data_IF_465713082734
#
_entry.id   IF_465713082734
#
_cell.length_a   1.000
_cell.length_b   1.000
_cell.length_c   1.000
_cell.angle_alpha   90.00
_cell.angle_beta   90.00
_cell.angle_gamma   90.00
#
_symmetry.space_group_name_H-M   'P 1'
#
loop_
_entity.id
_entity.type
_entity.pdbx_description
1 polymer ?
#
# COMPACT_ATOMS: atom_id res chain seq x y z
N UNK A 1 -54.08 75.16 45.88
CA UNK A 1 -53.55 75.55 44.76
C UNK A 1 -52.15 74.92 45.19
N UNK A 2 -51.55 73.05 44.99
CA UNK A 2 -50.68 72.76 45.37
C UNK A 2 -49.47 73.45 44.46
N UNK A 3 -48.64 73.82 44.86
CA UNK A 3 -47.54 74.27 44.03
C UNK A 3 -46.49 73.08 43.55
N UNK A 4 -46.32 73.14 42.35
CA UNK A 4 -45.63 72.03 41.67
C UNK A 4 -44.04 71.91 42.37
N UNK A 5 -43.73 72.55 43.19
CA UNK A 5 -42.23 72.18 43.85
C UNK A 5 -42.82 71.24 44.76
N UNK A 6 -43.99 71.21 45.35
CA UNK A 6 -43.96 69.99 46.41
C UNK A 6 -44.12 68.70 45.57
N UNK A 7 -44.86 68.88 44.58
CA UNK A 7 -45.21 67.20 44.00
C UNK A 7 -43.87 67.09 43.55
N UNK A 8 -42.71 67.72 42.68
CA UNK A 8 -41.29 67.81 42.69
C UNK A 8 -40.38 66.64 43.80
N UNK A 9 -40.77 67.46 44.95
CA UNK A 9 -39.93 67.18 45.93
C UNK A 9 -39.91 65.93 46.53
N UNK A 10 -41.76 65.41 46.66
CA UNK A 10 -42.05 64.08 46.51
C UNK A 10 -41.70 62.73 45.77
N UNK A 11 -41.61 63.56 44.37
CA UNK A 11 -41.46 62.47 43.32
C UNK A 11 -39.85 61.76 43.35
N UNK A 12 -39.05 63.04 43.83
CA UNK A 12 -37.41 62.74 44.12
C UNK A 12 -37.06 62.07 45.35
N UNK A 13 -38.04 62.53 46.59
CA UNK A 13 -38.11 61.55 47.59
C UNK A 13 -38.21 59.81 47.36
N UNK A 14 -39.19 59.90 46.75
CA UNK A 14 -40.06 58.42 46.24
C UNK A 14 -38.83 57.74 45.42
N UNK A 15 -38.37 58.64 44.43
CA UNK A 15 -36.75 58.11 43.39
C UNK A 15 -35.91 57.82 44.29
N UNK A 16 -35.75 58.27 45.36
CA UNK A 16 -34.61 57.80 46.22
C UNK A 16 -34.51 57.19 46.55
N UNK A 17 -35.94 56.67 47.48
CA UNK A 17 -36.48 55.20 48.19
C UNK A 17 -36.36 54.21 47.43
N UNK A 18 -36.79 54.00 46.23
CA UNK A 18 -36.72 52.99 45.59
C UNK A 18 -35.49 52.96 44.93
N UNK A 19 -34.68 53.48 44.71
CA UNK A 19 -33.27 53.45 44.29
C UNK A 19 -32.35 52.70 45.86
N UNK A 20 -32.63 53.12 46.70
CA UNK A 20 -32.00 52.58 48.16
C UNK A 20 -32.22 51.00 48.05
N UNK A 21 -33.55 51.00 48.22
CA UNK A 21 -33.98 49.56 47.87
C UNK A 21 -33.35 48.56 47.07
N UNK A 22 -33.54 49.03 45.51
CA UNK A 22 -32.79 48.15 44.73
C UNK A 22 -31.49 47.71 44.83
N UNK A 23 -31.06 48.69 45.64
CA UNK A 23 -29.38 48.93 45.61
C UNK A 23 -29.10 47.51 46.56
N UNK A 24 -29.90 47.56 47.58
CA UNK A 24 -30.18 46.87 48.95
C UNK A 24 -30.06 45.43 48.32
N UNK A 25 -31.33 45.06 47.45
CA UNK A 25 -31.97 43.69 46.88
C UNK A 25 -30.40 43.16 45.77
N UNK A 26 -29.33 44.36 44.93
CA UNK A 26 -28.67 43.81 44.65
C UNK A 26 -27.95 43.24 45.22
N UNK A 27 -27.38 43.62 46.47
CA UNK A 27 -26.53 43.02 47.35
C UNK A 27 -26.82 41.78 48.04
N UNK A 28 -28.11 41.97 48.17
CA UNK A 28 -28.99 40.84 48.70
C UNK A 28 -28.05 39.31 48.81
N UNK A 29 -28.30 38.37 49.43
CA UNK A 29 -27.85 36.63 49.15
C UNK A 29 -28.71 36.60 48.39
N UNK A 30 -29.95 36.61 48.18
CA UNK A 30 -31.11 36.16 47.39
C UNK A 30 -30.74 36.55 45.80
N UNK A 31 -30.38 37.80 45.92
CA UNK A 31 -30.14 38.01 44.36
C UNK A 31 -29.07 37.46 43.92
N UNK A 32 -27.99 37.05 44.75
CA UNK A 32 -26.76 36.20 44.11
C UNK A 32 -27.03 34.95 44.25
N UNK A 33 -27.73 34.24 44.66
CA UNK A 33 -28.30 33.10 44.83
C UNK A 33 -29.30 33.00 43.12
N UNK A 34 -29.87 33.69 42.96
CA UNK A 34 -31.02 34.16 42.08
C UNK A 34 -29.69 33.65 40.17
N UNK A 35 -28.73 34.88 40.66
CA UNK A 35 -27.97 34.77 39.84
C UNK A 35 -27.10 33.52 39.74
N UNK A 36 -26.13 33.12 40.35
CA UNK A 36 -25.45 31.85 41.03
C UNK A 36 -26.32 30.66 40.10
N UNK A 37 -27.48 30.53 40.55
CA UNK A 37 -28.39 29.36 39.76
C UNK A 37 -28.87 29.87 38.52
N UNK A 38 -28.82 30.50 37.79
CA UNK A 38 -29.07 30.89 36.56
C UNK A 38 -27.92 30.75 35.63
N UNK A 39 -26.97 31.09 35.98
CA UNK A 39 -25.54 30.89 35.48
C UNK A 39 -25.06 29.23 35.33
N UNK A 40 -25.27 28.53 36.65
CA UNK A 40 -24.89 27.48 36.88
C UNK A 40 -25.87 26.25 35.38
N UNK A 41 -26.74 26.41 35.58
CA UNK A 41 -28.17 26.03 34.75
C UNK A 41 -27.79 26.37 33.49
N UNK A 42 -27.47 27.35 32.87
CA UNK A 42 -26.90 27.59 32.02
C UNK A 42 -25.70 27.02 31.37
N UNK A 43 -24.56 27.30 32.22
CA UNK A 43 -23.33 26.43 32.40
C UNK A 43 -23.28 25.04 32.24
N UNK A 44 -24.21 24.31 32.71
CA UNK A 44 -24.36 23.05 32.83
C UNK A 44 -25.29 22.64 31.37
N UNK A 45 -26.33 23.61 30.84
CA UNK A 45 -26.62 23.13 29.48
C UNK A 45 -25.71 23.25 28.57
N UNK A 46 -25.00 23.97 28.72
CA UNK A 46 -23.87 24.23 27.33
C UNK A 46 -23.22 22.84 27.60
N UNK A 47 -22.96 22.39 28.41
CA UNK A 47 -21.64 21.06 28.49
C UNK A 47 -22.37 20.13 28.34
N UNK A 48 -23.98 19.95 28.68
CA UNK A 48 -24.33 18.95 28.00
C UNK A 48 -25.01 18.69 26.83
N UNK A 49 -24.88 19.87 26.56
CA UNK A 49 -25.13 19.94 24.64
C UNK A 49 -24.00 20.44 23.91
N UNK A 50 -22.51 20.51 24.00
CA UNK A 50 -21.48 20.58 23.40
C UNK A 50 -20.33 19.67 24.09
N UNK A 51 -20.19 19.65 25.18
CA UNK A 51 -18.67 19.19 26.34
C UNK A 51 -19.32 17.62 26.15
N UNK A 52 -20.31 16.90 26.37
CA UNK A 52 -20.64 15.49 26.45
C UNK A 52 -20.55 14.86 25.25
N UNK A 53 -21.25 15.20 24.02
CA UNK A 53 -21.43 15.04 22.66
C UNK A 53 -19.90 15.00 22.17
N UNK A 54 -19.13 15.90 22.39
CA UNK A 54 -17.57 15.90 22.17
C UNK A 54 -16.82 14.67 23.08
N UNK A 55 -17.16 14.41 23.96
CA UNK A 55 -16.58 13.22 24.33
C UNK A 55 -16.99 11.84 24.19
N UNK A 56 -18.27 11.54 23.93
CA UNK A 56 -18.84 10.92 23.01
C UNK A 56 -17.72 10.54 21.27
N UNK A 57 -17.98 11.52 20.61
CA UNK A 57 -17.25 11.54 19.44
C UNK A 57 -15.93 11.08 19.63
N UNK A 58 -15.10 12.03 20.22
CA UNK A 58 -13.59 11.29 20.65
C UNK A 58 -13.60 9.82 21.30
N UNK A 59 -14.19 9.22 21.75
CA UNK A 59 -14.29 7.85 22.31
C UNK A 59 -14.12 7.49 21.01
N UNK A 60 -15.45 7.44 20.17
CA UNK A 60 -15.66 6.66 19.00
C UNK A 60 -14.17 6.83 18.11
N UNK A 61 -13.69 8.36 17.78
CA UNK A 61 -12.61 8.30 17.12
C UNK A 61 -11.66 7.35 17.60
N UNK A 62 -11.21 7.21 18.78
CA UNK A 62 -10.06 6.43 19.36
C UNK A 62 -10.48 5.29 19.43
N UNK A 63 -11.56 4.48 19.21
CA UNK A 63 -12.03 3.45 18.91
C UNK A 63 -11.73 2.81 17.26
N UNK A 64 -12.35 3.60 16.51
CA UNK A 64 -12.07 4.07 14.96
C UNK A 64 -10.66 3.41 14.69
N UNK A 65 -9.62 4.33 14.98
CA UNK A 65 -7.99 4.44 15.22
C UNK A 65 -7.60 2.88 15.38
N UNK A 66 -8.02 2.55 16.79
CA UNK A 66 -7.31 1.28 17.19
C UNK A 66 -8.10 0.18 16.25
N UNK A 67 -9.07 0.04 15.37
CA UNK A 67 -9.40 -0.95 14.63
C UNK A 67 -8.66 -0.95 13.77
N UNK A 68 -8.45 0.41 13.01
CA UNK A 68 -7.50 0.53 11.70
C UNK A 68 -6.13 0.19 11.80
N UNK A 69 -5.53 0.51 12.91
CA UNK A 69 -4.48 0.10 13.08
C UNK A 69 -4.17 -1.35 13.70
N UNK A 70 -5.28 -2.12 13.92
CA UNK A 70 -5.07 -3.67 13.75
C UNK A 70 -5.13 -4.17 12.55
N UNK A 71 -6.68 -3.60 11.84
CA UNK A 71 -6.04 -3.70 10.23
C UNK A 71 -5.31 -3.77 9.66
N UNK A 72 -4.42 -3.03 9.60
CA UNK A 72 -3.14 -2.38 8.66
C UNK A 72 -1.97 -3.47 9.54
N UNK A 73 -2.30 -3.82 10.60
CA UNK A 73 -1.32 -4.97 10.87
C UNK A 73 -1.32 -6.29 10.59
N UNK A 74 -2.42 -6.60 10.03
CA UNK A 74 -2.97 -7.62 9.87
C UNK A 74 -2.47 -7.61 8.18
N UNK A 75 -3.16 -6.72 7.41
CA UNK A 75 -2.58 -6.59 5.96
C UNK A 75 -1.00 -6.56 5.98
N UNK A 76 -0.72 -5.78 6.82
CA UNK A 76 1.18 -5.95 6.75
C UNK A 76 1.75 -7.49 6.80
N UNK A 77 1.38 -7.79 7.74
CA UNK A 77 1.75 -9.31 7.68
C UNK A 77 1.42 -10.51 6.97
N UNK A 78 0.32 -10.00 6.01
CA UNK A 78 -0.29 -10.94 5.09
C UNK A 78 0.62 -10.93 3.98
N UNK A 79 0.67 -9.54 3.95
CA UNK A 79 1.68 -8.92 2.58
C UNK A 79 2.93 -9.46 2.67
N UNK A 80 3.66 -9.21 3.99
CA UNK A 80 4.69 -9.76 4.01
C UNK A 80 5.11 -11.49 3.57
N UNK A 81 4.15 -12.10 4.24
CA UNK A 81 4.10 -13.78 4.05
C UNK A 81 4.08 -13.70 2.57
N UNK A 82 3.56 -13.22 1.38
CA UNK A 82 2.69 -13.53 0.06
C UNK A 82 4.43 -13.22 -0.16
N UNK A 83 5.06 -11.76 0.07
CA UNK A 83 6.18 -11.36 -0.53
C UNK A 83 7.42 -12.50 -0.39
N UNK A 84 7.53 -13.36 1.19
CA UNK A 84 8.57 -14.42 1.15
C UNK A 84 8.42 -15.89 -0.09
N UNK A 85 6.75 -16.09 -0.12
CA UNK A 85 6.34 -17.15 -0.77
C UNK A 85 6.25 -17.17 -2.16
N UNK A 86 6.27 -15.90 -2.58
CA UNK A 86 6.54 -15.44 -3.87
C UNK A 86 8.15 -15.34 -4.27
N UNK A 87 9.03 -14.92 -3.02
CA UNK A 87 10.49 -14.88 -3.56
C UNK A 87 10.83 -16.23 -3.27
N UNK A 88 10.93 -16.97 -2.92
CA UNK A 88 11.17 -18.81 -2.84
C UNK A 88 10.83 -19.07 -4.53
N UNK A 89 9.45 -18.83 -4.91
CA UNK A 89 9.03 -19.46 -6.38
C UNK A 89 10.15 -18.68 -7.11
N UNK A 90 10.26 -17.79 -7.20
CA UNK A 90 11.14 -16.98 -8.23
C UNK A 90 12.89 -17.78 -7.99
N UNK A 91 13.26 -17.87 -6.95
CA UNK A 91 14.20 -19.22 -6.70
C UNK A 91 14.23 -20.35 -7.35
N UNK A 92 12.80 -20.52 -6.74
CA UNK A 92 13.21 -22.38 -7.35
C UNK A 92 12.56 -22.36 -8.95
N UNK A 93 12.47 -21.19 -9.62
CA UNK A 93 11.85 -21.25 -10.89
C UNK A 93 13.56 -20.99 -11.95
N UNK A 94 13.97 -19.88 -11.38
CA UNK A 94 15.20 -19.97 -11.63
C UNK A 94 16.46 -20.96 -11.58
N UNK A 95 16.11 -22.16 -10.74
CA UNK A 95 17.22 -23.07 -10.81
C UNK A 95 16.34 -23.96 -11.40
N UNK A 96 15.39 -24.11 -12.05
CA UNK A 96 14.86 -24.54 -12.50
C UNK A 96 15.58 -24.23 -14.36
N UNK A 97 14.87 -22.95 -14.30
CA UNK A 97 15.45 -22.67 -15.97
C UNK A 97 16.83 -23.15 -16.04
N UNK A 98 17.91 -22.76 -15.12
CA UNK A 98 19.37 -22.98 -15.51
C UNK A 98 19.56 -24.43 -15.54
N UNK A 99 18.92 -25.48 -14.61
CA UNK A 99 18.58 -26.75 -14.93
C UNK A 99 18.27 -27.25 -16.21
N UNK A 100 17.35 -27.08 -17.12
CA UNK A 100 17.07 -27.10 -18.12
C UNK A 100 17.24 -26.17 -19.55
N UNK A 101 18.28 -25.72 -18.92
CA UNK A 101 19.41 -24.68 -20.30
C UNK A 101 20.27 -25.65 -19.98
N UNK A 102 21.06 -26.19 -19.10
CA UNK A 102 22.15 -27.10 -18.94
C UNK A 102 21.97 -28.41 -19.85
N UNK A 103 20.63 -28.91 -19.16
CA UNK A 103 20.15 -30.67 -20.26
C UNK A 103 20.00 -30.23 -21.74
N UNK A 104 19.13 -28.84 -21.31
CA UNK A 104 18.75 -28.91 -23.26
C UNK A 104 20.62 -28.88 -23.60
N UNK A 105 21.50 -28.17 -23.43
CA UNK A 105 22.78 -28.32 -24.12
C UNK A 105 23.47 -29.32 -24.15
N UNK A 106 23.43 -29.96 -22.67
CA UNK A 106 23.87 -31.56 -22.71
C UNK A 106 23.09 -32.22 -23.93
N UNK A 107 21.96 -32.63 -24.14
CA UNK A 107 21.36 -32.76 -25.50
C UNK A 107 21.93 -32.54 -26.51
N UNK A 108 21.47 -31.36 -26.87
CA UNK A 108 21.92 -31.07 -28.23
C UNK A 108 23.60 -31.28 -28.51
N UNK A 109 24.39 -31.11 -27.94
CA UNK A 109 25.86 -31.90 -27.75
C UNK A 109 26.19 -33.38 -28.14
N UNK A 110 25.25 -33.94 -27.10
CA UNK A 110 25.13 -35.59 -27.23
C UNK A 110 24.57 -35.73 -28.77
N UNK A 111 23.24 -35.24 -29.00
CA UNK A 111 23.03 -35.50 -30.58
C UNK A 111 23.92 -35.40 -31.74
N UNK A 112 25.07 -34.17 -31.42
CA UNK A 112 25.55 -33.88 -32.30
C UNK A 112 26.66 -34.49 -32.02
N UNK A 113 27.20 -35.12 -31.03
CA UNK A 113 28.39 -35.59 -30.82
C UNK A 113 29.40 -36.53 -31.91
N UNK A 114 28.55 -37.06 -32.87
CA UNK A 114 28.97 -37.94 -33.92
C UNK A 114 28.99 -36.86 -35.34
N UNK A 115 28.74 -35.90 -35.25
CA UNK A 115 28.35 -35.08 -36.44
C UNK A 115 29.65 -34.38 -36.68
N UNK A 116 30.11 -34.05 -37.99
CA UNK A 116 31.18 -33.29 -38.90
C UNK A 116 30.75 -31.98 -39.69
N UNK A 117 30.70 -30.86 -39.22
CA UNK A 117 30.34 -29.58 -40.13
C UNK A 117 31.66 -29.53 -40.70
N UNK A 118 31.30 -29.88 -42.51
CA UNK A 118 32.44 -29.66 -43.23
C UNK A 118 32.07 -28.30 -43.82
N UNK A 119 32.90 -27.23 -44.12
CA UNK A 119 32.94 -25.74 -44.62
C UNK A 119 33.66 -25.78 -45.33
N UNK A 120 33.06 -24.36 -46.74
CA UNK A 120 34.47 -24.44 -47.64
C UNK A 120 34.39 -25.22 -48.95
N UNK A 121 33.56 -26.31 -48.75
CA UNK A 121 33.47 -27.30 -50.34
C UNK A 121 32.59 -26.17 -51.21
N UNK A 122 33.02 -26.16 -52.70
CA UNK A 122 32.42 -25.89 -53.47
C UNK A 122 31.24 -26.57 -53.66
N UNK A 123 29.87 -25.58 -54.38
CA UNK A 123 28.66 -25.95 -54.62
C UNK A 123 28.38 -26.28 -55.84
N UNK A 124 28.19 -27.53 -56.28
CA UNK A 124 27.74 -27.87 -57.85
C UNK A 124 26.34 -28.55 -57.47
N UNK A 125 25.66 -28.00 -59.24
CA UNK A 125 24.41 -28.49 -59.26
C UNK A 125 24.17 -30.23 -59.15
N UNK A 126 23.22 -30.57 -58.62
CA UNK A 126 22.97 -32.08 -58.69
C UNK A 126 24.08 -33.05 -58.25
N UNK A 127 24.96 -32.71 -57.11
CA UNK A 127 25.96 -33.09 -56.47
C UNK A 127 25.73 -34.10 -55.71
N UNK A 128 26.99 -34.90 -55.45
CA UNK A 128 26.65 -36.43 -54.21
C UNK A 128 27.56 -35.68 -53.07
N UNK A 129 26.65 -35.38 -52.14
CA UNK A 129 27.71 -34.54 -50.83
C UNK A 129 28.07 -35.99 -50.12
N UNK A 130 27.77 -37.43 -50.04
CA UNK A 130 28.35 -38.35 -49.22
C UNK A 130 29.48 -39.19 -50.25
N UNK A 131 29.51 -38.62 -51.58
CA UNK A 131 30.30 -39.15 -52.97
C UNK A 131 32.14 -37.88 -52.28
N UNK A 132 31.43 -36.95 -52.49
CA UNK A 132 32.50 -35.74 -52.23
C UNK A 132 33.05 -35.50 -50.92
N UNK A 133 32.23 -36.26 -49.87
CA UNK A 133 32.80 -36.25 -48.57
C UNK A 133 33.37 -37.36 -48.03
N UNK A 134 33.17 -38.56 -49.04
CA UNK A 134 33.99 -39.79 -48.98
C UNK A 134 35.25 -39.58 -49.58
N UNK A 135 35.34 -38.43 -50.80
CA UNK A 135 37.09 -38.39 -51.84
C UNK A 135 37.85 -37.25 -50.43
N UNK A 136 36.90 -36.45 -49.94
CA UNK A 136 37.83 -36.29 -48.97
C UNK A 136 38.34 -36.90 -48.42
N UNK A 137 37.80 -37.32 -48.07
CA UNK A 137 38.61 -38.94 -46.30
C UNK A 137 39.34 -39.64 -47.34
N UNK A 138 39.33 -40.09 -48.27
CA UNK A 138 40.78 -40.87 -48.75
C UNK A 138 41.47 -39.85 -49.12
N UNK A 139 41.36 -38.98 -49.95
CA UNK A 139 42.42 -37.96 -50.81
C UNK A 139 43.14 -37.41 -49.85
N UNK A 140 42.12 -36.87 -48.97
CA UNK A 140 42.83 -35.26 -48.01
C UNK A 140 43.35 -35.79 -47.01
N UNK A 141 42.15 -36.14 -46.65
CA UNK A 141 42.69 -36.95 -44.59
C UNK A 141 43.17 -38.26 -44.61
N UNK A 142 43.88 -38.63 -45.56
CA UNK A 142 44.56 -39.86 -45.90
C UNK A 142 43.83 -41.16 -45.48
N UNK A 143 42.20 -41.35 -45.09
CA UNK A 143 41.79 -42.43 -44.52
C UNK A 143 41.35 -43.14 -45.56
N UNK A 144 42.20 -44.40 -46.32
CA UNK A 144 42.15 -44.93 -47.49
C UNK A 144 40.63 -45.98 -47.70
N UNK A 145 40.51 -46.51 -46.34
CA UNK A 145 39.24 -47.78 -46.17
C UNK A 145 38.12 -46.72 -46.14
N UNK A 146 38.02 -45.56 -45.46
CA UNK A 146 36.70 -45.10 -45.65
C UNK A 146 35.63 -45.24 -46.69
N UNK A 147 34.65 -45.36 -46.25
CA UNK A 147 33.37 -45.77 -47.17
C UNK A 147 31.87 -44.78 -46.90
N UNK A 148 31.35 -44.63 -47.88
CA UNK A 148 30.33 -43.62 -47.89
C UNK A 148 29.35 -44.49 -46.87
N UNK A 149 29.03 -45.70 -47.11
CA UNK A 149 28.32 -46.47 -46.07
C UNK A 149 28.59 -45.93 -44.45
N UNK A 150 29.96 -45.35 -43.77
CA UNK A 150 29.81 -45.22 -42.41
C UNK A 150 29.35 -44.19 -42.86
N UNK A 151 28.51 -43.15 -43.28
CA UNK A 151 27.95 -41.58 -43.00
C UNK A 151 26.32 -41.97 -42.88
N UNK A 152 26.14 -42.01 -41.81
CA UNK A 152 24.89 -42.06 -41.82
C UNK A 152 23.44 -41.12 -42.23
N UNK A 153 23.82 -39.90 -42.37
CA UNK A 153 23.37 -38.85 -42.73
C UNK A 153 23.99 -38.10 -43.23
N UNK A 154 23.89 -37.39 -44.20
CA UNK A 154 24.67 -35.94 -44.96
C UNK A 154 23.29 -35.35 -45.39
N UNK A 155 23.78 -33.97 -45.62
CA UNK A 155 22.94 -32.83 -46.09
C UNK A 155 23.58 -31.47 -45.76
N UNK A 156 23.18 -30.61 -46.69
CA UNK A 156 23.97 -29.13 -47.17
C UNK A 156 23.03 -28.30 -45.72
#
# INVERSE_FOLDING_TARGET
>A
MVTRSKSREFEQEVAVGVREEVSSFLKSEEFRKIVQSAVAETLKACIDQHVQPLQVEVSGLKDTIVRVEDELIEAKQLLNEKVVVLQNVIVNLEEKVARLATKANDNEQYSRRYNIRVSGFPEESDENCSLKVGQLCRETLMLPDFSEEQIDRIHR
#
